data_IF_655814435272
#
_entry.id   IF_655814435272
#
_cell.length_a   1.000
_cell.length_b   1.000
_cell.length_c   1.000
_cell.angle_alpha   90.00
_cell.angle_beta   90.00
_cell.angle_gamma   90.00
#
_symmetry.space_group_name_H-M   'P 1'
#
loop_
_entity.id
_entity.type
_entity.pdbx_description
1 polymer ?
#
# COMPACT_ATOMS: atom_id res chain seq x y z
N UNK A 1 59.85 -24.94 18.81
CA UNK A 1 59.17 -23.49 17.96
C UNK A 1 58.55 -24.14 16.67
N UNK A 2 58.47 -25.35 15.84
CA UNK A 2 58.21 -25.89 14.72
C UNK A 2 56.89 -26.10 14.66
N UNK A 3 56.29 -26.64 16.28
CA UNK A 3 54.78 -27.43 15.73
C UNK A 3 53.70 -26.29 16.03
N UNK A 4 54.17 -24.76 16.97
CA UNK A 4 53.02 -24.15 17.06
C UNK A 4 53.42 -22.96 15.31
N UNK A 5 54.27 -22.64 14.94
CA UNK A 5 54.33 -22.64 13.36
C UNK A 5 53.83 -23.31 12.28
N UNK A 6 53.52 -24.30 12.58
CA UNK A 6 52.67 -26.17 11.59
C UNK A 6 51.46 -25.51 11.95
N UNK A 7 51.24 -25.60 13.09
CA UNK A 7 49.52 -25.64 13.84
C UNK A 7 49.35 -23.64 13.04
N UNK A 8 49.59 -22.64 13.37
CA UNK A 8 49.03 -21.84 13.24
C UNK A 8 49.24 -21.62 11.78
N UNK A 9 50.28 -22.29 10.36
CA UNK A 9 49.64 -22.22 9.05
C UNK A 9 48.62 -22.91 8.52
N UNK A 10 48.75 -24.63 9.45
CA UNK A 10 47.39 -25.20 9.06
C UNK A 10 45.74 -24.62 9.79
N UNK A 11 46.31 -23.88 10.40
CA UNK A 11 44.69 -23.14 11.13
C UNK A 11 44.52 -21.33 9.58
N UNK A 12 45.37 -21.56 9.65
CA UNK A 12 45.05 -19.94 8.24
C UNK A 12 44.82 -20.70 7.15
N UNK A 13 45.32 -22.06 6.35
CA UNK A 13 45.07 -22.57 5.53
C UNK A 13 43.97 -22.94 5.49
N UNK A 14 43.43 -23.53 6.90
CA UNK A 14 41.89 -24.30 6.56
C UNK A 14 41.04 -22.81 6.83
N UNK A 15 41.28 -21.72 7.61
CA UNK A 15 40.58 -20.29 7.72
C UNK A 15 40.57 -19.81 6.23
N UNK A 16 41.39 -20.13 5.37
CA UNK A 16 41.32 -20.09 3.75
C UNK A 16 41.15 -20.47 2.84
N UNK A 17 41.12 -21.87 3.47
CA UNK A 17 39.69 -23.08 2.61
C UNK A 17 38.36 -22.57 2.71
N UNK A 18 38.15 -22.61 4.14
CA UNK A 18 36.74 -22.07 4.60
C UNK A 18 36.45 -20.92 3.76
N UNK A 19 37.23 -19.98 4.10
CA UNK A 19 36.59 -18.49 3.54
C UNK A 19 36.27 -18.66 1.97
N UNK A 20 37.43 -19.28 1.17
CA UNK A 20 37.27 -19.46 0.02
C UNK A 20 35.79 -20.71 -0.77
N UNK A 21 35.95 -21.46 -0.31
CA UNK A 21 34.58 -22.51 -0.11
C UNK A 21 33.19 -21.52 0.21
N UNK A 22 33.40 -20.27 0.66
CA UNK A 22 32.10 -19.70 1.43
C UNK A 22 31.47 -18.42 0.81
N UNK A 23 32.88 -17.93 0.10
CA UNK A 23 33.03 -16.74 -0.49
C UNK A 23 33.20 -16.50 -2.07
N UNK A 24 33.90 -17.86 -2.70
CA UNK A 24 34.14 -17.38 -4.09
C UNK A 24 34.10 -18.96 -4.89
N UNK A 25 32.53 -18.28 -5.33
CA UNK A 25 31.60 -19.26 -6.52
C UNK A 25 30.64 -18.52 -6.89
N UNK A 26 31.33 -17.95 -7.82
CA UNK A 26 30.60 -16.68 -8.97
C UNK A 26 30.16 -17.93 -10.17
N UNK A 27 29.88 -19.01 -9.71
CA UNK A 27 29.47 -19.78 -11.28
C UNK A 27 27.86 -19.64 -11.24
N UNK A 28 27.59 -19.88 -12.18
CA UNK A 28 25.85 -19.96 -13.07
C UNK A 28 25.42 -20.74 -11.71
N UNK A 29 25.83 -22.38 -11.30
CA UNK A 29 25.01 -22.98 -10.46
C UNK A 29 24.79 -22.10 -8.72
N UNK A 30 25.80 -21.17 -8.33
CA UNK A 30 25.55 -20.23 -7.41
C UNK A 30 24.50 -19.26 -7.52
N UNK A 31 24.08 -18.81 -8.76
CA UNK A 31 23.33 -17.56 -8.99
C UNK A 31 22.02 -18.66 -8.88
N UNK A 32 21.80 -19.49 -9.84
CA UNK A 32 20.77 -20.25 -10.17
C UNK A 32 20.26 -20.98 -8.85
N UNK A 33 21.10 -21.16 -7.44
CA UNK A 33 20.99 -21.50 -6.23
C UNK A 33 20.37 -20.63 -5.43
N UNK A 34 20.85 -19.06 -5.67
CA UNK A 34 21.12 -17.99 -5.19
C UNK A 34 18.91 -17.52 -5.23
N UNK A 35 18.82 -17.61 -6.57
CA UNK A 35 17.90 -17.54 -7.91
C UNK A 35 16.70 -18.42 -7.23
N UNK A 36 16.58 -19.60 -6.70
CA UNK A 36 15.90 -20.63 -6.86
C UNK A 36 15.95 -20.49 -5.52
N UNK A 37 16.73 -19.74 -4.41
CA UNK A 37 16.09 -19.39 -2.95
C UNK A 37 15.36 -18.72 -2.49
N UNK A 38 15.88 -17.51 -3.70
CA UNK A 38 14.74 -16.10 -3.89
C UNK A 38 13.52 -16.39 -4.76
N UNK A 39 12.89 -17.89 -5.02
CA UNK A 39 12.01 -18.09 -5.27
C UNK A 39 11.00 -19.36 -4.38
N UNK A 40 11.83 -20.24 -3.99
CA UNK A 40 11.64 -20.99 -3.15
C UNK A 40 11.35 -20.66 -1.58
N UNK A 41 12.16 -19.79 -0.73
CA UNK A 41 12.03 -19.47 0.41
C UNK A 41 10.64 -18.75 0.45
N UNK A 42 10.08 -17.95 -0.91
CA UNK A 42 9.15 -17.00 -0.25
C UNK A 42 7.62 -17.71 -1.03
N UNK A 43 7.53 -18.62 -1.47
CA UNK A 43 6.45 -19.45 -2.54
C UNK A 43 5.60 -19.93 -0.98
N UNK A 44 6.13 -20.46 -0.30
CA UNK A 44 5.69 -20.91 0.98
C UNK A 44 5.16 -19.92 1.70
N UNK A 45 5.60 -18.86 1.90
CA UNK A 45 5.01 -17.40 2.81
C UNK A 45 4.12 -16.69 2.17
N UNK A 46 3.71 -16.94 0.37
CA UNK A 46 3.07 -16.55 -0.84
C UNK A 46 2.05 -17.32 -0.44
N UNK A 47 2.28 -18.81 -0.37
CA UNK A 47 0.93 -19.77 0.05
C UNK A 47 0.33 -19.40 1.52
N UNK A 48 1.33 -18.98 2.29
CA UNK A 48 0.64 -18.31 3.86
C UNK A 48 -0.35 -17.09 3.47
N UNK A 49 0.07 -16.21 3.24
CA UNK A 49 -1.16 -15.35 2.78
C UNK A 49 -1.83 -15.22 1.65
N UNK A 50 -1.96 -16.39 0.61
CA UNK A 50 -3.19 -16.31 -0.53
C UNK A 50 -3.98 -17.53 0.21
N UNK A 51 -3.66 -18.53 1.05
CA UNK A 51 -4.44 -19.11 1.86
C UNK A 51 -5.71 -18.52 2.26
N UNK A 52 -6.02 -17.50 2.96
CA UNK A 52 -6.38 -17.22 3.89
C UNK A 52 -6.99 -16.07 3.25
N UNK A 53 -6.57 -14.98 2.29
CA UNK A 53 -7.21 -14.32 0.80
C UNK A 53 -7.80 -14.84 -0.20
N UNK A 54 -7.66 -15.99 -0.89
CA UNK A 54 -8.64 -16.50 -1.77
C UNK A 54 -9.00 -18.23 -1.38
N UNK A 55 -8.69 -18.64 -0.36
CA UNK A 55 -8.94 -20.14 -0.35
C UNK A 55 -10.48 -20.07 0.58
N UNK A 56 -11.12 -20.22 0.16
CA UNK A 56 -12.71 -20.96 0.56
C UNK A 56 -12.84 -21.86 1.86
N UNK A 57 -11.42 -22.08 1.97
CA UNK A 57 -11.29 -23.45 3.14
C UNK A 57 -11.72 -22.77 4.57
N UNK A 58 -12.03 -24.29 5.33
CA UNK A 58 -12.39 -24.01 6.95
C UNK A 58 -11.17 -23.43 7.65
N UNK A 59 -11.13 -22.34 8.15
CA UNK A 59 -10.36 -21.16 8.86
C UNK A 59 -9.37 -22.25 9.49
N UNK A 60 -9.99 -23.34 10.57
CA UNK A 60 -8.96 -23.69 11.25
C UNK A 60 -7.99 -24.88 10.08
N UNK A 61 -8.04 -25.36 9.03
CA UNK A 61 -7.56 -25.67 8.26
C UNK A 61 -6.24 -25.19 7.47
N UNK A 62 -6.72 -23.63 7.19
CA UNK A 62 -5.92 -22.98 7.19
C UNK A 62 -5.09 -22.74 8.14
N UNK A 63 -5.40 -22.04 9.26
CA UNK A 63 -4.37 -22.16 10.55
C UNK A 63 -3.48 -23.25 11.01
N UNK A 64 -3.59 -24.72 10.76
CA UNK A 64 -3.05 -26.11 10.86
C UNK A 64 -1.73 -25.22 9.70
N UNK A 65 -2.36 -25.53 8.52
CA UNK A 65 -1.28 -25.73 7.47
C UNK A 65 0.05 -24.68 7.71
N UNK A 66 -0.80 -23.26 7.64
CA UNK A 66 0.22 -21.94 8.35
C UNK A 66 1.00 -22.13 8.58
N UNK A 67 0.36 -22.76 10.36
CA UNK A 67 1.52 -23.15 11.48
C UNK A 67 2.46 -24.09 10.94
N UNK A 68 2.28 -25.21 10.12
CA UNK A 68 3.13 -26.51 9.96
C UNK A 68 4.10 -25.80 8.84
N UNK A 69 3.79 -25.35 7.48
CA UNK A 69 4.84 -24.39 7.26
C UNK A 69 5.22 -23.63 7.61
N UNK A 70 5.15 -22.54 8.25
CA UNK A 70 5.68 -21.68 9.28
C UNK A 70 7.02 -22.17 9.58
N UNK A 71 6.59 -23.58 10.87
CA UNK A 71 7.41 -24.25 11.29
C UNK A 71 8.61 -24.78 10.62
N UNK A 72 8.16 -25.57 9.80
CA UNK A 72 8.77 -26.25 8.63
C UNK A 72 9.68 -25.45 7.70
N UNK A 73 9.42 -23.98 7.62
CA UNK A 73 10.47 -22.51 7.04
C UNK A 73 11.63 -22.23 8.04
N UNK A 74 11.00 -21.82 9.16
CA UNK A 74 11.87 -21.75 10.49
C UNK A 74 12.93 -22.60 11.06
N UNK A 75 12.44 -23.89 10.74
CA UNK A 75 13.27 -25.06 11.22
C UNK A 75 14.78 -25.75 10.04
N UNK A 76 14.24 -25.15 8.65
CA UNK A 76 15.09 -25.66 7.68
C UNK A 76 16.15 -24.91 7.64
N UNK A 77 15.85 -22.95 7.58
CA UNK A 77 16.44 -21.84 7.30
C UNK A 77 16.72 -21.54 8.09
N UNK A 78 18.23 -20.31 8.02
CA UNK A 78 18.64 -19.70 9.00
C UNK A 78 17.44 -18.21 9.42
N UNK A 79 17.08 -17.97 9.88
CA UNK A 79 16.25 -16.89 10.95
C UNK A 79 16.59 -15.99 10.08
N UNK A 80 17.47 -15.35 9.97
CA UNK A 80 18.12 -14.16 9.19
C UNK A 80 17.95 -13.85 7.75
N UNK A 81 18.34 -15.03 6.64
CA UNK A 81 17.97 -15.63 5.95
C UNK A 81 16.20 -15.74 5.32
N UNK A 82 15.70 -16.09 6.80
CA UNK A 82 14.45 -15.73 6.53
C UNK A 82 13.52 -14.52 6.51
N UNK A 83 14.12 -13.40 7.73
CA UNK A 83 13.77 -11.92 7.11
C UNK A 83 14.23 -11.15 6.02
N UNK A 84 15.09 -11.27 5.91
CA UNK A 84 15.86 -11.03 4.66
C UNK A 84 14.99 -11.02 3.22
N UNK A 85 15.00 -12.52 3.08
CA UNK A 85 14.66 -12.96 1.74
C UNK A 85 12.61 -12.95 1.63
N UNK A 86 12.22 -12.57 2.44
CA UNK A 86 11.11 -12.56 3.14
C UNK A 86 10.77 -11.31 2.44
N UNK A 87 11.59 -9.93 3.44
CA UNK A 87 11.73 -8.42 2.78
C UNK A 87 11.38 -8.05 1.67
N UNK A 88 12.18 -9.04 1.16
CA UNK A 88 12.99 -8.75 -0.45
C UNK A 88 12.04 -9.19 -1.08
N UNK A 89 11.39 -10.40 -1.01
CA UNK A 89 10.48 -11.32 -1.67
C UNK A 89 8.71 -10.33 -1.59
N UNK A 90 8.52 -9.52 -0.59
CA UNK A 90 7.68 -8.66 -0.22
C UNK A 90 7.44 -7.87 -1.29
N UNK A 91 9.03 -6.80 -0.80
CA UNK A 91 9.06 -5.87 -1.79
C UNK A 91 8.90 -6.04 -3.35
N UNK A 92 9.49 -6.95 -3.81
CA UNK A 92 9.04 -7.32 -4.93
C UNK A 92 7.70 -7.49 -5.53
N UNK A 93 7.16 -8.88 -5.24
CA UNK A 93 5.91 -9.17 -5.40
C UNK A 93 4.75 -8.32 -5.00
N UNK A 94 4.83 -7.58 -4.03
CA UNK A 94 4.19 -6.71 -3.34
C UNK A 94 3.45 -5.36 -3.87
N UNK A 95 5.29 -4.90 -4.40
CA UNK A 95 5.25 -3.28 -4.79
C UNK A 95 6.12 -3.09 -6.43
N UNK A 96 6.91 -3.65 -5.97
CA UNK A 96 8.17 -3.15 -7.35
C UNK A 96 7.15 -4.06 -8.33
N UNK A 97 7.39 -5.62 -9.14
CA UNK A 97 6.12 -6.01 -10.08
C UNK A 97 4.91 -5.38 -10.00
N UNK A 98 3.66 -5.32 -9.20
CA UNK A 98 2.72 -4.49 -9.57
C UNK A 98 2.96 -2.71 -10.28
N UNK A 99 3.77 -2.53 -9.74
CA UNK A 99 4.13 -0.62 -10.07
C UNK A 99 4.73 -1.15 -11.33
N UNK A 100 5.86 -1.91 -11.59
CA UNK A 100 6.09 -2.35 -13.21
C UNK A 100 4.82 -2.33 -14.20
N UNK A 101 4.02 -3.29 -13.45
CA UNK A 101 2.81 -3.77 -14.66
C UNK A 101 1.82 -2.40 -14.81
N UNK A 102 1.78 -1.97 -13.43
CA UNK A 102 0.94 -0.48 -13.72
C UNK A 102 1.37 0.67 -14.45
N UNK A 103 2.72 0.76 -14.21
CA UNK A 103 3.85 1.24 -15.79
C UNK A 103 3.57 0.76 -16.86
N UNK A 104 3.66 -0.39 -17.27
CA UNK A 104 3.64 -1.13 -18.35
C UNK A 104 2.08 -0.43 -18.91
N UNK A 105 1.05 -1.21 -18.50
CA UNK A 105 -0.74 -1.01 -18.40
C UNK A 105 -0.08 0.78 -18.83
N UNK A 106 -0.15 1.64 -18.31
CA UNK A 106 0.08 3.11 -18.37
C UNK A 106 0.46 3.47 -19.78
N UNK A 107 1.70 3.17 -20.01
CA UNK A 107 2.98 3.14 -21.58
C UNK A 107 1.94 2.40 -22.49
N UNK A 108 1.57 1.17 -22.78
CA UNK A 108 0.81 0.40 -23.44
C UNK A 108 -0.66 1.10 -24.08
N UNK A 109 -1.28 1.38 -23.19
CA UNK A 109 -2.92 2.05 -23.12
C UNK A 109 -3.06 3.58 -22.37
N UNK A 110 -2.42 4.19 -23.09
CA UNK A 110 -2.41 5.60 -22.24
C UNK A 110 -4.07 5.92 -22.89
N UNK A 111 -4.78 5.89 -24.35
CA UNK A 111 -6.05 6.52 -23.87
C UNK A 111 -7.11 5.81 -22.91
N UNK A 112 -6.36 4.33 -22.48
CA UNK A 112 -7.56 3.77 -21.27
C UNK A 112 -7.20 4.44 -20.10
N UNK A 113 -6.06 4.82 -19.62
CA UNK A 113 -5.01 5.19 -18.50
C UNK A 113 -5.81 6.21 -18.32
N UNK A 114 -5.84 7.06 -19.54
CA UNK A 114 -6.45 8.25 -19.35
C UNK A 114 -7.48 8.58 -18.63
N UNK A 115 -8.53 8.17 -18.68
CA UNK A 115 -9.79 8.04 -18.26
C UNK A 115 -9.74 7.27 -16.15
N UNK A 116 -8.99 6.97 -16.18
CA UNK A 116 -8.96 5.99 -14.83
C UNK A 116 -7.98 6.31 -14.03
N UNK A 117 -7.24 7.58 -14.89
CA UNK A 117 -6.58 8.44 -13.93
C UNK A 117 -6.90 9.67 -13.26
N UNK A 118 -7.09 10.06 -12.05
CA UNK A 118 -7.47 11.42 -11.24
C UNK A 118 -7.33 12.49 -12.33
N UNK A 119 -6.46 12.34 -12.67
CA UNK A 119 -5.69 13.81 -13.32
C UNK A 119 -5.60 13.69 -15.01
N UNK A 120 -6.35 12.67 -15.57
CA UNK A 120 -5.99 12.08 -16.75
C UNK A 120 -4.97 12.60 -17.38
N UNK A 121 -4.51 12.62 -18.98
CA UNK A 121 -3.52 13.19 -19.53
C UNK A 121 -1.91 13.21 -19.03
N UNK A 122 -2.42 14.09 -17.56
CA UNK A 122 -1.52 14.95 -16.86
C UNK A 122 -0.33 13.86 -16.18
N UNK A 123 -0.92 13.14 -15.76
CA UNK A 123 -1.18 11.79 -14.85
C UNK A 123 0.08 10.76 -15.71
N UNK A 124 0.11 10.80 -17.17
CA UNK A 124 1.08 9.59 -18.15
C UNK A 124 1.80 9.62 -17.74
N UNK A 125 2.82 8.72 -17.83
CA UNK A 125 4.77 9.09 -17.55
C UNK A 125 4.85 9.09 -19.17
N UNK A 126 4.51 9.11 -19.73
CA UNK A 126 4.28 9.05 -21.36
C UNK A 126 5.24 10.32 -21.85
N UNK A 127 4.92 11.33 -20.62
CA UNK A 127 4.65 12.79 -21.12
C UNK A 127 6.35 12.83 -20.57
N UNK A 128 7.49 12.17 -19.76
CA UNK A 128 8.56 12.20 -19.17
C UNK A 128 9.71 11.56 -20.64
N UNK A 129 9.25 10.75 -21.68
CA UNK A 129 9.92 10.37 -22.12
C UNK A 129 10.86 9.12 -21.74
N UNK A 130 10.62 8.23 -22.91
CA UNK A 130 11.50 6.35 -22.37
C UNK A 130 12.92 6.63 -21.53
N UNK A 131 13.39 7.60 -21.83
CA UNK A 131 14.88 7.41 -21.31
C UNK A 131 14.91 7.76 -19.15
N UNK A 132 14.00 8.75 -19.36
CA UNK A 132 13.61 9.33 -18.03
C UNK A 132 12.92 8.27 -17.49
N UNK A 133 12.07 7.69 -17.87
CA UNK A 133 11.15 6.64 -17.20
C UNK A 133 12.03 5.57 -16.92
N UNK A 134 12.90 5.28 -17.66
CA UNK A 134 14.02 4.05 -17.21
C UNK A 134 14.65 4.60 -16.10
N UNK A 135 15.42 5.96 -16.23
CA UNK A 135 16.08 5.99 -15.18
C UNK A 135 15.20 5.82 -13.75
N UNK A 136 14.03 6.48 -13.74
CA UNK A 136 13.02 6.50 -12.65
C UNK A 136 12.82 4.78 -12.33
N UNK A 137 12.53 4.46 -12.76
CA UNK A 137 12.75 2.67 -12.79
C UNK A 137 13.79 1.99 -12.00
N UNK A 138 15.08 2.49 -13.07
CA UNK A 138 16.24 2.15 -12.03
C UNK A 138 16.42 2.22 -11.03
N UNK A 139 16.58 3.97 -10.59
CA UNK A 139 16.36 4.11 -9.44
C UNK A 139 15.94 4.12 -8.07
N UNK A 140 14.60 3.67 -8.87
CA UNK A 140 13.63 2.79 -7.92
C UNK A 140 13.70 1.65 -7.83
N UNK A 141 14.07 0.48 -8.46
CA UNK A 141 14.33 -0.55 -8.03
C UNK A 141 15.44 -0.58 -7.05
N UNK A 142 16.71 0.55 -7.47
CA UNK A 142 17.90 0.86 -6.90
C UNK A 142 17.93 1.03 -5.09
N UNK A 143 16.62 1.65 -4.92
CA UNK A 143 16.21 2.12 -3.76
C UNK A 143 15.38 0.82 -2.57
N UNK A 144 14.75 0.56 -3.31
CA UNK A 144 14.10 -0.91 -2.89
C UNK A 144 15.44 -2.27 -2.45
N UNK A 145 16.16 -2.07 -3.29
CA UNK A 145 17.13 -3.28 -2.96
C UNK A 145 18.43 -2.44 -1.95
N UNK A 146 18.98 -1.18 -2.01
CA UNK A 146 19.17 -0.67 -1.43
C UNK A 146 18.77 -0.93 0.46
N UNK A 147 17.50 -0.40 0.83
CA UNK A 147 16.57 -0.25 1.74
C UNK A 147 16.97 -2.29 2.49
N UNK A 148 17.17 -2.86 1.59
CA UNK A 148 16.73 -4.42 1.91
C UNK A 148 18.57 -5.07 2.41
N UNK A 149 19.58 -4.32 1.41
CA UNK A 149 20.88 -4.70 1.76
C UNK A 149 21.02 -3.39 3.34
N UNK A 150 20.93 -2.31 3.37
CA UNK A 150 20.74 -1.56 4.83
C UNK A 150 20.29 -1.98 5.81
N UNK A 151 19.16 -2.94 5.57
CA UNK A 151 18.78 -3.96 6.64
C UNK A 151 19.02 -4.87 7.33
N UNK A 152 19.58 -5.40 5.92
CA UNK A 152 20.56 -6.40 6.23
C UNK A 152 21.98 -6.49 6.66
N UNK A 153 22.88 -5.08 6.79
CA UNK A 153 24.13 -4.44 7.00
C UNK A 153 23.88 -4.42 8.22
N UNK A 154 22.15 -3.63 9.70
CA UNK A 154 22.34 -3.14 10.19
C UNK A 154 21.86 -4.63 10.88
N UNK A 155 21.23 -5.34 10.81
CA UNK A 155 20.82 -6.72 11.52
C UNK A 155 22.28 -7.71 11.74
N UNK A 156 23.17 -7.32 10.38
CA UNK A 156 24.70 -8.37 10.55
C UNK A 156 25.49 -7.52 11.67
N UNK A 157 25.44 -6.47 11.67
CA UNK A 157 26.30 -5.26 12.15
C UNK A 157 25.49 -5.45 13.87
N UNK A 158 24.67 -5.58 14.51
CA UNK A 158 24.03 -5.37 15.58
C UNK A 158 24.02 -7.36 16.35
N UNK A 159 24.04 -7.99 15.01
CA UNK A 159 24.13 -9.58 16.04
C UNK A 159 25.51 -9.94 15.94
N UNK A 160 26.40 -9.68 15.27
CA UNK A 160 27.76 -10.36 14.83
C UNK A 160 28.89 -9.54 15.68
N UNK A 161 28.99 -7.82 15.40
CA UNK A 161 29.67 -7.12 15.88
C UNK A 161 29.04 -6.98 17.59
N UNK A 162 28.27 -6.42 17.80
CA UNK A 162 27.32 -6.07 19.10
C UNK A 162 26.91 -7.20 19.57
N UNK A 163 26.94 -8.42 19.31
CA UNK A 163 26.88 -9.54 19.77
C UNK A 163 25.36 -9.43 20.40
N UNK A 164 24.82 -8.59 20.00
CA UNK A 164 23.12 -8.60 20.52
C UNK A 164 22.07 -9.34 20.23
N UNK A 165 20.54 -9.76 20.67
CA UNK A 165 19.98 -9.95 20.21
C UNK A 165 19.40 -9.79 18.80
N UNK A 166 18.82 -10.23 17.71
CA UNK A 166 18.03 -9.94 16.69
C UNK A 166 17.20 -8.94 16.96
N UNK A 167 16.94 -7.30 15.99
CA UNK A 167 16.31 -6.71 16.42
C UNK A 167 14.67 -7.01 16.25
N UNK A 168 14.59 -7.92 15.39
CA UNK A 168 13.29 -8.93 15.17
C UNK A 168 12.99 -9.84 16.36
N UNK A 169 11.79 -10.04 16.46
CA UNK A 169 11.61 -11.23 17.76
C UNK A 169 10.77 -12.43 16.57
N UNK A 170 11.48 -13.55 17.06
CA UNK A 170 10.54 -14.96 16.32
C UNK A 170 12.03 -15.39 15.18
N UNK A 171 13.48 -14.91 15.24
CA UNK A 171 14.49 -15.30 14.89
C UNK A 171 15.14 -16.10 15.30
N UNK A 172 14.51 -16.70 16.67
CA UNK A 172 15.31 -17.78 17.45
C UNK A 172 14.39 -19.60 17.10
N UNK A 173 15.16 -20.30 16.96
CA UNK A 173 14.68 -21.25 16.21
C UNK A 173 13.30 -22.55 16.68
N UNK A 174 12.64 -21.38 17.87
CA UNK A 174 11.46 -21.47 18.30
C UNK A 174 10.17 -21.41 17.46
N UNK A 175 9.46 -22.29 16.52
CA UNK A 175 8.00 -21.94 15.98
C UNK A 175 7.07 -21.33 16.73
N UNK A 176 7.57 -20.38 17.38
CA UNK A 176 5.90 -19.27 17.86
C UNK A 176 5.65 -18.55 16.69
N UNK A 177 4.40 -18.85 16.68
CA UNK A 177 3.35 -17.55 15.64
C UNK A 177 2.60 -16.45 16.91
N UNK A 178 2.70 -15.57 16.42
CA UNK A 178 2.11 -14.39 17.15
C UNK A 178 1.06 -14.33 17.67
N UNK A 179 0.14 -14.24 18.54
CA UNK A 179 -1.39 -13.97 18.55
C UNK A 179 -1.92 -12.91 17.82
N UNK A 180 -2.80 -13.11 17.10
CA UNK A 180 -3.61 -12.37 15.84
C UNK A 180 -3.70 -11.00 16.94
N UNK A 181 -4.28 -11.19 17.77
CA UNK A 181 -4.73 -9.64 18.94
C UNK A 181 -3.49 -9.09 18.75
N UNK A 182 -2.03 -9.45 19.35
CA UNK A 182 -0.43 -8.64 19.53
C UNK A 182 0.00 -8.20 17.78
N UNK A 183 -0.81 -9.44 16.72
CA UNK A 183 -0.57 -8.83 15.21
C UNK A 183 -1.37 -7.26 15.35
N UNK A 184 -2.52 -7.33 15.31
CA UNK A 184 -3.65 -6.29 15.38
C UNK A 184 -2.83 -5.07 15.62
N UNK A 185 -2.66 -5.11 17.50
CA UNK A 185 -2.31 -3.65 17.92
C UNK A 185 -0.65 -3.44 17.54
N UNK A 186 0.03 -4.21 17.06
CA UNK A 186 1.27 -4.14 16.30
C UNK A 186 0.98 -3.47 15.12
N UNK A 187 0.36 -3.67 14.12
CA UNK A 187 -0.26 -3.10 13.11
C UNK A 187 -0.69 -1.83 12.96
N UNK A 188 -1.59 -1.34 14.35
CA UNK A 188 -2.10 -0.17 14.43
C UNK A 188 -0.79 0.50 15.28
N UNK A 189 -0.04 0.38 16.28
CA UNK A 189 1.36 0.78 16.35
C UNK A 189 2.17 1.41 15.34
N UNK A 190 1.75 0.42 14.35
CA UNK A 190 3.04 0.58 13.00
C UNK A 190 2.44 1.75 12.68
N UNK A 191 1.23 1.58 11.95
CA UNK A 191 0.94 2.86 10.91
C UNK A 191 1.13 4.19 11.38
N UNK A 192 0.27 3.82 13.12
CA UNK A 192 0.93 5.38 13.57
C UNK A 192 1.96 5.83 14.05
N UNK A 193 3.00 5.09 14.34
CA UNK A 193 4.29 5.86 14.21
C UNK A 193 5.23 6.14 12.62
N UNK A 194 4.84 4.97 12.00
CA UNK A 194 5.40 5.29 10.44
C UNK A 194 4.56 6.89 9.84
N UNK A 195 3.60 6.87 10.26
CA UNK A 195 3.12 7.72 9.04
C UNK A 195 3.02 9.12 10.38
N UNK A 196 3.75 9.36 11.58
CA UNK A 196 4.20 10.20 12.78
C UNK A 196 5.54 10.43 12.15
N UNK A 197 6.71 9.34 12.21
CA UNK A 197 7.73 9.67 11.67
C UNK A 197 7.88 10.21 10.65
N UNK A 198 7.31 9.65 9.28
CA UNK A 198 7.35 9.85 7.73
C UNK A 198 7.09 11.72 7.82
N UNK A 199 5.77 12.00 8.13
CA UNK A 199 4.58 13.35 8.18
C UNK A 199 5.93 14.41 9.38
N UNK A 200 6.78 14.05 9.91
CA UNK A 200 7.37 14.57 10.78
C UNK A 200 9.10 14.83 9.72
N UNK A 201 9.54 13.58 9.08
CA UNK A 201 10.56 14.02 8.16
C UNK A 201 9.98 15.01 6.57
N UNK A 202 9.00 14.63 6.23
CA UNK A 202 8.80 14.97 4.75
C UNK A 202 8.24 16.17 5.31
N UNK A 203 7.63 17.15 6.09
CA UNK A 203 7.05 18.19 6.25
C UNK A 203 8.37 18.99 6.40
N UNK A 204 9.23 18.53 7.65
CA UNK A 204 10.62 19.49 8.60
C UNK A 204 11.53 19.26 7.13
N UNK A 205 12.06 18.00 7.24
CA UNK A 205 13.56 17.86 6.78
C UNK A 205 13.53 17.96 4.75
N UNK A 206 11.99 18.05 4.36
CA UNK A 206 12.41 17.99 3.29
C UNK A 206 11.43 18.91 2.39
N UNK A 207 10.64 19.91 3.58
CA UNK A 207 10.33 21.02 2.75
C UNK A 207 10.36 22.46 3.62
N UNK A 208 10.44 22.31 4.89
CA UNK A 208 10.27 23.41 5.69
C UNK A 208 11.89 23.43 6.12
N UNK A 209 13.09 22.80 6.39
CA UNK A 209 14.23 23.10 6.67
C UNK A 209 15.21 23.72 5.50
N UNK A 210 16.17 24.15 5.56
CA UNK A 210 17.15 24.48 4.23
C UNK A 210 18.55 23.44 4.90
N UNK A 211 17.95 22.31 4.05
CA UNK A 211 18.66 21.15 4.38
C UNK A 211 19.09 20.23 2.90
N UNK A 212 20.24 19.52 2.99
CA UNK A 212 20.49 18.83 1.59
C UNK A 212 19.48 17.74 1.23
N UNK A 213 18.54 17.71 2.33
CA UNK A 213 17.66 16.44 1.67
C UNK A 213 16.27 16.98 0.88
N UNK A 214 16.16 18.68 1.69
CA UNK A 214 14.97 19.63 0.82
C UNK A 214 15.05 19.53 -0.88
N UNK A 215 17.22 19.96 -1.09
CA UNK A 215 17.65 20.25 -2.46
C UNK A 215 17.12 18.76 -3.01
N UNK A 216 17.86 17.83 -2.44
CA UNK A 216 17.49 16.47 -3.07
C UNK A 216 16.27 15.85 -3.45
N UNK A 217 15.30 15.77 -2.22
CA UNK A 217 14.03 15.69 -2.33
C UNK A 217 13.23 16.39 -4.31
N UNK A 218 13.25 17.66 -3.51
CA UNK A 218 12.94 18.78 -4.85
C UNK A 218 13.34 18.37 -6.47
N UNK A 219 14.81 17.99 -6.06
CA UNK A 219 15.36 17.47 -7.61
C UNK A 219 15.03 15.72 -8.00
N UNK A 220 14.71 15.23 -7.52
CA UNK A 220 14.36 13.71 -7.55
C UNK A 220 12.90 13.91 -7.34
N UNK A 221 12.41 13.19 -6.29
CA UNK A 221 10.97 12.70 -6.10
C UNK A 221 10.11 14.25 -6.84
N UNK A 222 10.14 15.15 -6.45
CA UNK A 222 9.21 16.27 -7.49
C UNK A 222 9.98 16.75 -8.72
N UNK A 223 11.01 16.37 -9.10
CA UNK A 223 11.14 16.54 -10.54
C UNK A 223 9.94 16.46 -11.83
N UNK A 224 9.00 15.42 -10.95
CA UNK A 224 7.91 14.55 -11.83
C UNK A 224 6.88 15.73 -11.34
N UNK A 225 5.82 15.81 -12.04
CA UNK A 225 4.57 16.51 -11.99
C UNK A 225 3.87 15.96 -11.19
N UNK A 226 3.45 14.63 -11.48
CA UNK A 226 2.28 13.75 -10.99
C UNK A 226 2.69 12.66 -10.68
N UNK A 227 2.60 11.64 -9.60
CA UNK A 227 2.89 10.44 -9.47
C UNK A 227 2.47 9.62 -9.83
N UNK A 228 3.47 8.45 -10.30
CA UNK A 228 2.93 6.80 -10.65
C UNK A 228 3.50 6.33 -9.63
N UNK A 229 2.65 4.57 -9.97
CA UNK A 229 3.28 4.20 -8.62
C UNK A 229 4.50 3.37 -7.89
N UNK A 230 6.04 3.29 -9.29
CA UNK A 230 7.11 3.71 -9.30
C UNK A 230 7.18 4.73 -8.22
N UNK A 231 6.60 5.60 -8.42
CA UNK A 231 7.71 7.09 -7.84
C UNK A 231 7.40 7.09 -6.66
N UNK A 232 6.61 6.53 -6.00
CA UNK A 232 6.95 5.82 -4.34
C UNK A 232 8.21 5.60 -4.01
N UNK A 233 9.18 4.97 -4.68
CA UNK A 233 10.65 4.38 -4.81
C UNK A 233 11.40 5.46 -5.21
N UNK A 234 10.97 6.39 -6.21
CA UNK A 234 12.12 6.79 -6.93
C UNK A 234 12.01 8.62 -6.14
N UNK A 235 13.15 8.90 -4.93
CA UNK A 235 14.16 9.49 -4.61
C UNK A 235 15.44 9.80 -4.67
N UNK A 236 16.30 10.27 -3.99
CA UNK A 236 17.78 10.24 -3.83
C UNK A 236 17.85 9.20 -3.18
N UNK A 237 18.76 8.18 -2.84
CA UNK A 237 18.95 7.02 -2.18
C UNK A 237 19.11 7.77 -0.71
N UNK A 238 20.11 8.59 0.06
CA UNK A 238 20.02 8.76 1.18
C UNK A 238 18.52 9.57 1.41
N UNK A 239 17.31 10.20 0.75
CA UNK A 239 16.35 10.72 1.64
C UNK A 239 15.62 9.32 1.21
N UNK A 240 15.53 8.50 0.24
CA UNK A 240 14.58 7.22 0.29
C UNK A 240 14.79 6.40 1.74
N UNK A 241 16.04 6.65 2.33
CA UNK A 241 16.36 5.87 3.57
C UNK A 241 16.07 6.58 5.23
N UNK A 242 16.05 7.98 4.88
CA UNK A 242 15.55 8.33 5.41
C UNK A 242 13.92 8.45 6.05
N UNK A 243 13.09 9.22 4.55
CA UNK A 243 11.79 9.44 4.58
C UNK A 243 11.12 7.71 4.21
N UNK A 244 11.46 7.33 3.82
CA UNK A 244 10.44 5.90 3.74
C UNK A 244 11.03 4.92 4.27
N UNK A 245 11.97 3.75 3.90
CA UNK A 245 12.62 2.85 4.67
C UNK A 245 12.95 2.97 6.26
N UNK A 246 13.33 4.03 6.66
CA UNK A 246 13.58 4.39 8.43
C UNK A 246 11.98 4.29 9.41
N UNK A 247 11.14 5.56 8.28
CA UNK A 247 10.02 5.63 9.12
C UNK A 247 9.23 4.00 9.43
N UNK A 248 9.32 3.30 8.28
CA UNK A 248 8.51 1.68 8.05
C UNK A 248 9.37 0.93 8.89
N UNK A 249 10.37 0.75 8.85
CA UNK A 249 11.28 -0.09 9.89
C UNK A 249 11.13 -0.04 11.44
N UNK A 250 11.22 1.49 11.45
CA UNK A 250 11.47 1.82 13.27
C UNK A 250 10.59 1.14 14.01
N UNK A 251 8.96 1.23 13.68
CA UNK A 251 8.08 0.66 14.83
C UNK A 251 8.60 -0.82 14.92
N UNK A 252 8.93 -1.42 13.87
CA UNK A 252 9.28 -3.32 14.11
C UNK A 252 10.66 -3.59 14.99
N UNK A 253 11.63 -2.04 15.14
CA UNK A 253 12.66 -2.52 15.74
C UNK A 253 12.48 -1.48 17.02
N UNK A 254 11.53 -0.57 17.67
CA UNK A 254 11.34 -0.20 18.43
C UNK A 254 10.42 -1.29 19.56
N UNK A 255 9.66 -2.18 18.99
CA UNK A 255 8.93 -2.64 19.88
C UNK A 255 9.27 -4.70 19.55
N UNK A 256 10.38 -4.33 18.73
CA UNK A 256 10.82 -5.83 18.77
C UNK A 256 9.79 -6.81 18.08
N UNK A 257 9.01 -6.88 16.60
CA UNK A 257 8.40 -7.35 16.53
C UNK A 257 8.41 -8.86 16.31
N UNK A 258 7.41 -9.64 15.86
CA UNK A 258 7.82 -10.33 15.75
C UNK A 258 7.78 -11.02 13.68
N UNK A 259 8.80 -11.63 13.24
CA UNK A 259 8.86 -11.20 12.07
C UNK A 259 7.87 -11.73 10.82
N UNK A 260 7.13 -12.53 11.48
CA UNK A 260 5.50 -12.54 10.57
C UNK A 260 4.64 -10.89 10.49
N UNK A 261 4.82 -10.40 11.80
CA UNK A 261 4.06 -9.18 12.16
C UNK A 261 4.69 -8.35 11.12
N UNK A 262 6.07 -8.41 11.32
CA UNK A 262 6.67 -7.19 10.29
C UNK A 262 6.37 -7.46 8.34
N UNK A 263 6.43 -8.87 7.96
CA UNK A 263 6.16 -9.12 7.09
C UNK A 263 4.79 -8.72 6.32
N UNK A 264 4.08 -9.31 7.50
CA UNK A 264 2.29 -8.49 7.12
C UNK A 264 2.05 -6.82 6.78
N UNK A 265 3.02 -6.30 7.98
CA UNK A 265 2.89 -4.48 7.78
C UNK A 265 3.79 -4.41 6.32
N UNK A 266 4.52 -4.83 6.01
CA UNK A 266 5.30 -4.81 4.66
C UNK A 266 4.75 -4.92 3.62
N UNK A 267 3.82 -6.27 3.55
CA UNK A 267 2.70 -6.32 2.82
C UNK A 267 1.37 -4.82 2.35
N UNK A 268 1.52 -4.53 3.96
CA UNK A 268 0.31 -3.55 4.09
C UNK A 268 0.73 -2.21 3.24
N UNK A 269 2.00 -1.92 3.88
CA UNK A 269 2.70 -0.84 3.43
C UNK A 269 3.34 -0.93 2.01
N UNK A 270 3.98 -2.07 1.85
CA UNK A 270 3.55 -1.77 0.09
C UNK A 270 2.41 -1.86 -0.73
N UNK A 271 1.38 -1.97 -0.28
CA UNK A 271 0.52 -1.80 -1.17
C UNK A 271 -0.14 -0.61 -0.93
N UNK A 272 0.03 -0.34 0.02
CA UNK A 272 -0.09 1.04 0.55
C UNK A 272 0.38 2.23 -0.58
N UNK A 273 1.78 2.02 -0.69
CA UNK A 273 2.75 3.03 -1.35
C UNK A 273 2.13 3.02 -3.05
N UNK A 274 2.34 1.82 -3.20
CA UNK A 274 1.28 1.36 -4.58
C UNK A 274 0.32 1.82 -5.14
N UNK A 275 -0.94 2.12 -4.46
CA UNK A 275 -2.23 2.62 -4.78
C UNK A 275 -2.17 3.85 -4.20
N UNK A 276 -1.41 4.65 -3.11
CA UNK A 276 -1.74 6.33 -2.96
C UNK A 276 -1.04 6.70 -4.49
N UNK A 277 0.34 6.25 -4.39
CA UNK A 277 0.93 6.57 -5.65
C UNK A 277 0.66 6.21 -7.22
N UNK A 278 -0.24 5.51 -7.77
CA UNK A 278 -0.70 5.11 -8.85
C UNK A 278 -1.28 6.14 -9.98
N UNK A 279 -2.09 7.45 -9.28
CA UNK A 279 -2.69 8.03 -10.21
C UNK A 279 -3.96 7.31 -10.18
N UNK A 280 -4.70 6.63 -9.86
CA UNK A 280 -6.03 6.11 -9.96
C UNK A 280 -6.90 6.23 -9.30
N UNK A 281 -7.96 6.86 -9.94
CA UNK A 281 -9.48 6.97 -9.26
C UNK A 281 -10.18 6.03 -8.67
N UNK A 282 -9.99 4.82 -9.61
CA UNK A 282 -11.13 3.80 -8.92
C UNK A 282 -9.60 2.98 -8.44
N UNK A 283 -9.77 2.56 -7.01
CA UNK A 283 -8.80 1.61 -6.22
C UNK A 283 -9.63 0.90 -5.15
N UNK A 284 -9.43 -0.49 -4.45
CA UNK A 284 -9.87 -1.61 -3.82
C UNK A 284 -10.81 -1.31 -2.76
N UNK A 285 -10.05 -0.15 -1.88
CA UNK A 285 -10.79 0.80 -1.13
C UNK A 285 -11.14 2.09 -1.55
N UNK A 286 -12.45 1.98 -2.64
CA UNK A 286 -13.18 3.33 -3.49
C UNK A 286 -12.82 4.77 -2.91
N UNK A 287 -12.98 5.22 -1.69
CA UNK A 287 -12.86 6.79 -1.01
C UNK A 287 -11.50 6.72 0.00
N UNK A 288 -11.06 5.50 0.88
CA UNK A 288 -9.98 5.78 1.77
C UNK A 288 -8.94 5.64 1.13
N UNK A 289 -8.63 4.79 0.11
CA UNK A 289 -7.13 5.09 -0.64
C UNK A 289 -7.54 5.64 -2.03
N UNK A 290 -8.46 6.13 -2.03
CA UNK A 290 -8.91 7.13 -3.41
C UNK A 290 -8.08 8.46 -2.63
N UNK A 291 -8.66 8.62 -1.53
CA UNK A 291 -8.54 9.95 -0.64
C UNK A 291 -6.96 10.39 -0.78
N UNK A 292 -6.68 9.17 -0.04
CA UNK A 292 -5.26 9.61 0.14
C UNK A 292 -4.39 9.32 -1.10
N UNK A 293 -4.85 8.84 -2.01
CA UNK A 293 -3.78 9.27 -3.74
C UNK A 293 -4.50 10.42 -4.14
N UNK A 294 -5.09 10.95 -4.10
CA UNK A 294 -5.75 12.33 -4.23
C UNK A 294 -4.84 13.16 -3.41
N UNK A 295 -4.54 12.96 -2.22
CA UNK A 295 -4.19 14.26 -1.56
C UNK A 295 -2.40 13.83 -1.76
N UNK A 296 -2.06 12.76 -2.19
CA UNK A 296 -0.52 12.69 -2.58
C UNK A 296 0.01 13.44 -4.34
N UNK A 297 -1.54 13.46 -4.92
CA UNK A 297 -1.02 14.38 -6.39
C UNK A 297 -1.12 15.68 -5.69
N UNK A 298 -2.24 16.21 -4.95
CA UNK A 298 -2.30 17.53 -4.64
C UNK A 298 -1.17 18.16 -4.02
N UNK A 299 -0.34 17.53 -3.17
CA UNK A 299 0.84 17.49 -2.83
C UNK A 299 2.11 17.91 -3.72
N UNK A 300 2.08 16.71 -4.99
CA UNK A 300 3.08 16.94 -5.83
C UNK A 300 2.69 18.47 -6.77
N UNK A 301 1.14 18.82 -6.96
CA UNK A 301 0.93 19.65 -7.49
C UNK A 301 1.10 20.90 -6.62
N UNK A 302 1.05 20.82 -5.55
CA UNK A 302 1.58 22.16 -4.40
C UNK A 302 2.85 22.88 -4.60
N UNK A 303 3.75 21.40 -4.67
CA UNK A 303 5.12 21.94 -4.71
C UNK A 303 5.59 22.28 -6.23
N UNK A 304 4.89 21.80 -7.21
CA UNK A 304 5.10 23.12 -8.39
C UNK A 304 4.53 24.31 -8.46
N UNK A 305 3.28 24.18 -8.04
CA UNK A 305 2.53 25.77 -8.03
C UNK A 305 3.33 26.48 -7.26
N UNK A 306 4.21 26.07 -5.87
CA UNK A 306 4.82 26.85 -5.11
C UNK A 306 3.70 27.91 -3.96
N UNK A 307 2.36 27.27 -4.36
CA UNK A 307 0.99 27.36 -3.39
C UNK A 307 0.55 27.22 -2.58
N UNK A 308 0.56 27.17 -1.39
CA UNK A 308 -0.41 26.17 -0.24
C UNK A 308 0.45 24.76 -0.13
N UNK A 309 1.56 24.93 0.05
CA UNK A 309 1.93 23.48 0.27
C UNK A 309 1.59 22.72 1.65
N UNK A 310 1.13 21.46 1.39
CA UNK A 310 0.55 20.97 2.41
C UNK A 310 0.23 18.90 1.50
N UNK A 311 -0.23 18.10 2.68
CA UNK A 311 -0.49 16.77 2.81
C UNK A 311 1.09 15.93 3.00
N UNK A 312 1.67 16.20 3.95
CA UNK A 312 2.43 15.73 3.69
C UNK A 312 2.80 14.20 4.13
N UNK A 313 1.60 13.75 5.18
CA UNK A 313 1.32 12.32 5.62
C UNK A 313 0.54 11.54 4.43
N UNK A 314 0.69 10.39 4.75
CA UNK A 314 -0.16 8.99 3.64
C UNK A 314 -1.24 9.47 3.61
N UNK A 315 -1.64 9.30 5.01
CA UNK A 315 -3.42 9.29 5.41
C UNK A 315 -3.71 10.42 5.47
N UNK A 316 -2.71 11.63 5.90
CA UNK A 316 -3.25 12.62 6.15
C UNK A 316 -4.34 12.83 7.57
N UNK A 317 -4.34 12.31 8.60
CA UNK A 317 -4.65 12.71 9.54
C UNK A 317 -3.91 13.89 10.06
N UNK A 318 -2.77 13.82 10.30
CA UNK A 318 -1.48 14.46 10.74
C UNK A 318 -1.43 15.80 10.12
N UNK A 319 -1.50 16.01 8.95
CA UNK A 319 -2.16 17.37 8.11
C UNK A 319 -3.92 17.72 8.19
N UNK A 320 -4.38 16.71 8.93
CA UNK A 320 -5.40 17.79 9.13
C UNK A 320 -5.45 18.44 10.47
N UNK A 321 -5.32 17.47 11.20
CA UNK A 321 -4.55 17.45 12.96
C UNK A 321 -3.66 19.15 13.05
N UNK A 322 -2.71 19.43 12.33
CA UNK A 322 -2.06 20.01 11.91
C UNK A 322 -2.16 21.17 11.20
N UNK A 323 -3.15 21.12 10.54
CA UNK A 323 -3.46 22.07 9.23
C UNK A 323 -2.74 22.60 8.34
N UNK A 324 -2.55 21.44 7.76
CA UNK A 324 -1.16 21.16 6.86
C UNK A 324 -1.80 20.46 5.50
N UNK A 325 -3.16 20.45 5.44
CA UNK A 325 -4.04 19.77 4.24
C UNK A 325 -3.58 21.33 3.24
N UNK A 326 -3.62 20.89 1.79
CA UNK A 326 -3.83 21.43 0.63
C UNK A 326 -5.17 22.50 0.32
N UNK A 327 -5.10 23.37 0.33
CA UNK A 327 -6.37 24.48 0.59
C UNK A 327 -7.21 24.32 -0.53
N UNK A 328 -8.49 23.83 -0.51
CA UNK A 328 -9.34 23.90 -1.56
C UNK A 328 -9.24 22.22 -2.16
N UNK A 329 -8.38 21.36 -1.52
CA UNK A 329 -8.42 19.91 -2.10
C UNK A 329 -9.31 18.67 -0.19
N UNK A 330 -10.23 18.11 -0.78
CA UNK A 330 -10.61 17.52 0.32
C UNK A 330 -10.04 16.56 1.43
N UNK A 331 -10.23 17.21 2.76
CA UNK A 331 -9.35 16.47 3.83
C UNK A 331 -9.99 14.76 4.05
N UNK A 332 -9.21 14.23 5.21
CA UNK A 332 -9.73 13.05 5.83
C UNK A 332 -10.73 13.15 6.65
N UNK A 333 -11.37 14.15 6.85
CA UNK A 333 -12.53 14.05 7.70
C UNK A 333 -13.70 14.10 5.81
N UNK A 334 -13.49 14.52 5.00
CA UNK A 334 -14.37 14.64 3.92
C UNK A 334 -14.40 12.79 3.83
N UNK A 335 -12.92 12.70 3.40
CA UNK A 335 -13.10 11.35 2.79
C UNK A 335 -13.49 9.94 3.85
N UNK A 336 -13.50 10.24 5.23
CA UNK A 336 -14.11 9.45 5.63
C UNK A 336 -15.90 9.91 5.57
N UNK A 337 -16.58 11.19 5.76
CA UNK A 337 -17.54 10.94 5.39
C UNK A 337 -18.62 10.92 4.34
N UNK A 338 -17.83 10.89 3.39
CA UNK A 338 -18.11 10.44 1.60
C UNK A 338 -18.06 9.35 1.78
N UNK A 339 -17.18 8.07 2.34
CA UNK A 339 -17.10 7.13 2.64
C UNK A 339 -18.65 6.40 3.39
N UNK A 340 -18.85 6.77 4.62
CA UNK A 340 -19.71 6.85 5.64
C UNK A 340 -21.21 6.93 4.90
N UNK A 341 -21.26 7.89 3.99
CA UNK A 341 -22.48 7.94 3.02
C UNK A 341 -22.66 7.03 1.73
N UNK A 342 -21.63 6.74 1.21
CA UNK A 342 -21.94 5.81 0.30
C UNK A 342 -22.04 3.90 0.95
N UNK A 343 -21.63 3.90 1.79
CA UNK A 343 -21.80 2.84 2.55
C UNK A 343 -23.76 2.91 3.15
N UNK A 344 -24.17 3.84 3.68
CA UNK A 344 -25.28 3.84 3.83
C UNK A 344 -26.58 3.87 2.36
N UNK A 345 -25.81 4.11 1.47
CA UNK A 345 -26.82 4.59 0.32
C UNK A 345 -26.62 2.87 -0.29
N UNK A 346 -25.32 1.92 -0.22
CA UNK A 346 -25.49 0.61 -0.23
C UNK A 346 -26.13 -0.44 0.32
N UNK A 347 -26.47 -0.14 2.00
CA UNK A 347 -27.32 -0.84 2.93
C UNK A 347 -28.76 -0.20 2.11
N UNK A 348 -28.82 0.65 1.91
CA UNK A 348 -30.74 0.67 1.59
C UNK A 348 -30.80 0.57 -0.37
N UNK A 349 -29.63 -0.20 -0.87
CA UNK A 349 -30.33 -0.03 -2.24
C UNK A 349 -29.60 -2.21 -1.56
N UNK A 350 -29.04 -2.49 -1.24
CA UNK A 350 -29.00 -4.16 -0.55
C UNK A 350 -30.57 -4.25 -0.03
N UNK A 351 -31.03 -3.43 1.33
CA UNK A 351 -32.38 -3.43 1.55
C UNK A 351 -33.46 -3.50 0.86
N UNK A 352 -33.38 -2.72 -0.23
CA UNK A 352 -34.86 -2.51 -1.08
C UNK A 352 -34.75 -3.60 -2.29
N UNK A 353 -33.51 -4.21 -2.62
CA UNK A 353 -32.86 -5.36 -3.05
C UNK A 353 -33.97 -7.13 -2.63
N UNK A 354 -33.67 -6.90 -1.53
CA UNK A 354 -33.80 -8.21 -0.24
C UNK A 354 -35.51 -8.03 -0.43
N UNK A 355 -35.94 -6.96 0.03
CA UNK A 355 -37.51 -6.43 0.23
C UNK A 355 -38.34 -6.68 -1.18
N UNK A 356 -37.91 -6.57 -1.93
CA UNK A 356 -38.06 -6.51 -3.58
C UNK A 356 -38.49 -8.12 -3.81
N UNK A 357 -37.08 -8.79 -3.49
CA UNK A 357 -37.50 -10.35 -3.52
C UNK A 357 -38.09 -11.14 -2.79
N UNK A 358 -37.86 -10.58 -1.29
CA UNK A 358 -39.23 -11.05 -0.33
C UNK A 358 -40.62 -10.93 -1.09
N UNK A 359 -40.57 -9.69 -1.20
CA UNK A 359 -42.39 -8.95 -2.23
C UNK A 359 -42.21 -10.63 -3.19
N UNK A 360 -41.83 -10.68 -4.05
CA UNK A 360 -41.84 -11.62 -5.43
C UNK A 360 -42.05 -13.25 -4.76
N UNK A 361 -41.28 -13.51 -3.84
CA UNK A 361 -41.39 -14.85 -3.01
C UNK A 361 -42.79 -15.25 -2.50
N UNK A 362 -42.86 -13.62 -1.54
CA UNK A 362 -44.49 -14.08 -1.30
C UNK A 362 -45.47 -13.93 -1.86
N UNK A 363 -45.49 -13.48 -3.00
CA UNK A 363 -46.64 -13.46 -4.34
C UNK A 363 -46.29 -14.90 -5.41
N UNK A 364 -45.21 -15.40 -5.19
CA UNK A 364 -45.23 -16.83 -5.81
C UNK A 364 -45.71 -17.83 -4.64
N UNK A 365 -45.46 -17.64 -3.52
CA UNK A 365 -45.98 -18.87 -2.55
C UNK A 365 -47.75 -18.77 -2.55
N UNK A 366 -48.35 -17.35 -2.96
CA UNK A 366 -49.67 -17.08 -2.74
C UNK A 366 -50.38 -17.72 -4.43
N UNK A 367 -49.88 -17.48 -5.13
CA UNK A 367 -49.92 -18.23 -6.67
C UNK A 367 -50.03 -20.15 -6.54
N UNK A 368 -49.61 -20.57 -5.33
CA UNK A 368 -49.78 -21.79 -4.91
C UNK A 368 -51.03 -22.22 -4.46
N UNK A 369 -51.99 -21.40 -4.29
CA UNK A 369 -53.11 -21.42 -3.94
C UNK A 369 -54.32 -20.94 -4.56
N UNK A 370 -54.38 -20.63 -5.56
CA UNK A 370 -55.67 -20.25 -6.38
C UNK A 370 -55.70 -20.22 -7.77
N UNK A 371 -56.80 -21.36 -8.40
CA UNK A 371 -56.38 -21.15 -10.17
C UNK A 371 -57.92 -19.96 -10.40
N UNK A 372 -57.39 -19.32 -11.14
CA UNK A 372 -58.57 -18.02 -12.06
C UNK A 372 -58.28 -16.73 -11.62
N UNK A 373 -57.71 -15.57 -11.81
CA UNK A 373 -58.54 -15.26 -13.17
C UNK A 373 -57.29 -13.83 -13.62
N UNK A 374 -57.04 -14.25 -14.63
CA UNK A 374 -56.98 -12.49 -16.06
C UNK A 374 -56.01 -11.56 -14.98
N UNK A 375 -54.96 -11.17 -15.91
CA UNK A 375 -54.30 -9.83 -16.10
C UNK A 375 -54.67 -8.28 -15.67
N UNK A 376 -54.14 -7.85 -15.10
CA UNK A 376 -53.87 -6.28 -14.69
C UNK A 376 -52.82 -5.65 -14.17
N UNK A 377 -51.62 -6.35 -13.95
CA UNK A 377 -50.14 -5.29 -13.36
C UNK A 377 -48.79 -4.27 -13.49
N UNK A 378 -49.13 -4.54 -15.06
CA UNK A 378 -48.19 -3.40 -15.72
C UNK A 378 -48.53 -1.98 -15.55
N UNK A 379 -49.97 -1.84 -15.90
CA UNK A 379 -50.22 -0.47 -15.76
C UNK A 379 -50.20 0.29 -14.19
N UNK A 380 -50.58 -0.39 -13.10
CA UNK A 380 -50.05 0.25 -11.88
C UNK A 380 -49.17 0.68 -11.34
N UNK A 381 -47.79 0.20 -11.72
CA UNK A 381 -46.76 0.13 -11.27
C UNK A 381 -45.87 1.51 -12.08
N UNK A 382 -46.96 1.90 -13.40
CA UNK A 382 -46.12 3.28 -14.10
C UNK A 382 -46.93 5.02 -13.65
N UNK A 383 -48.14 4.31 -12.55
CA UNK A 383 -49.10 6.11 -12.45
C UNK A 383 -47.82 5.88 -11.33
N UNK A 384 -47.68 4.94 -10.37
CA UNK A 384 -47.29 5.59 -8.66
C UNK A 384 -45.37 5.71 -9.04
N UNK A 385 -44.86 5.76 -10.41
CA UNK A 385 -44.04 6.67 -10.81
C UNK A 385 -44.22 7.99 -11.63
N UNK A 386 -45.36 8.40 -11.92
CA UNK A 386 -45.60 9.45 -12.36
C UNK A 386 -46.13 10.49 -11.49
N UNK A 387 -46.89 9.50 -10.58
CA UNK A 387 -47.24 10.92 -9.03
C UNK A 387 -46.19 11.05 -8.30
N UNK A 388 -45.10 10.54 -8.12
CA UNK A 388 -43.87 10.49 -7.47
C UNK A 388 -42.84 12.06 -7.66
N UNK A 389 -43.36 12.51 -9.04
CA UNK A 389 -42.24 13.53 -9.42
C UNK A 389 -43.58 15.27 -9.72
N UNK A 390 -44.53 14.82 -9.35
CA UNK A 390 -45.59 15.93 -9.43
C UNK A 390 -45.59 16.74 -7.94
N UNK A 391 -45.00 16.42 -6.71
CA UNK A 391 -44.98 16.92 -5.36
C UNK A 391 -44.07 17.56 -5.12
N UNK A 392 -42.95 17.33 -5.64
CA UNK A 392 -41.63 18.26 -5.34
C UNK A 392 -42.11 19.92 -5.74
N UNK A 393 -42.84 20.14 -6.51
CA UNK A 393 -43.34 21.70 -7.15
C UNK A 393 -44.43 22.24 -6.36
N UNK A 394 -44.51 21.84 -5.01
CA UNK A 394 -46.28 22.76 -4.51
C UNK A 394 -45.06 22.92 -3.20
N UNK A 395 -44.11 23.39 -2.92
CA UNK A 395 -44.08 24.36 -1.76
C UNK A 395 -43.33 25.75 -1.73
N UNK A 396 -43.97 26.98 -2.10
CA UNK A 396 -43.04 28.68 -2.32
C UNK A 396 -43.94 29.01 -2.88
N UNK A 397 -44.92 29.61 -2.99
CA UNK A 397 -45.92 30.32 -3.00
C UNK A 397 -46.04 31.93 -2.21
N UNK A 398 -45.69 32.39 -2.34
CA UNK A 398 -45.29 33.83 -1.19
C UNK A 398 -45.52 34.96 -2.33
N UNK A 399 -46.67 35.78 -2.57
CA UNK A 399 -46.77 37.10 -3.34
C UNK A 399 -45.68 37.98 -3.37
N UNK A 400 -45.47 38.55 -4.75
CA UNK A 400 -45.33 40.02 -4.61
C UNK A 400 -45.78 40.73 -6.10
N UNK A 401 -46.70 41.67 -6.24
CA UNK A 401 -47.05 42.16 -7.58
C UNK A 401 -45.70 43.08 -8.74
N UNK A 402 -46.49 43.36 -9.14
CA UNK A 402 -45.53 43.76 -10.50
C UNK A 402 -45.84 45.64 -10.47
N UNK A 403 -44.38 46.78 -10.46
CA UNK A 403 -44.61 47.68 -10.59
C UNK A 403 -43.19 48.17 -12.17
N UNK A 404 -43.45 48.74 -12.83
CA UNK A 404 -43.50 49.39 -13.81
C UNK A 404 -41.70 49.76 -13.70
N UNK A 405 -41.22 49.78 -15.15
CA UNK A 405 -40.08 50.48 -15.86
C UNK A 405 -39.92 52.15 -15.18
N UNK A 406 -39.10 52.61 -15.52
CA UNK A 406 -38.66 53.79 -15.91
C UNK A 406 -37.49 54.00 -16.46
N UNK A 407 -36.83 55.16 -16.86
CA UNK A 407 -35.97 55.25 -17.89
C UNK A 407 -34.99 56.53 -16.95
N UNK A 408 -33.57 56.15 -17.17
CA UNK A 408 -32.06 56.83 -16.95
C UNK A 408 -32.49 58.22 -16.39
N UNK A 409 -30.94 57.87 -15.51
CA UNK A 409 -30.09 59.15 -15.54
C UNK A 409 -28.56 59.05 -15.39
#
# INVERSE_FOLDING_TARGET
MSALVQTARDTLQYAYGYSQGRYASFGLSTIVAKASNLVSIPLPLLSLFAVPLFGGSTTRMSLVAFYLTWSALLLSHDPLKLELYGTLAIRLIFFVLPALLFLAFDCSFPQLSKNIKSRGRRALPGQLGRNRVLEIVGVAIGNVLLAVFFQAALELLWVRVFRFRSLLKGVSKVPTVPLPWSVAINLIQGFVIRGAAHYAVHRYLLHAYRSIFKTWHLRWQHSVALPFSIVAAYDHPAVYLVSVWLPTILPAYLFRWHVLTWQLFLVLTSLEELFIFSGYNVLPSAIMLTGMARRIEAHFDSVKSAKDLGNFGHIGLLDYAFGTHCKGDPDVVDDIQDEASKHRLQERIDDAVTAALEGQKNNSDENGQSSSTTGSSARGLLNKLKDGDRNADQSGGGARQPRRSWRKG
#
